data_IF_684169710264
#
_entry.id   IF_684169710264
#
_cell.length_a   1.000
_cell.length_b   1.000
_cell.length_c   1.000
_cell.angle_alpha   90.00
_cell.angle_beta   90.00
_cell.angle_gamma   90.00
#
_symmetry.space_group_name_H-M   'P 1'
#
loop_
_entity.id
_entity.type
_entity.pdbx_description
1 polymer ?
2 water ?
#
# COMPACT_ATOMS: atom_id res chain seq x y z
N UNK A 19 20.00 -18.36 17.37
CA UNK A 19 20.04 -18.17 15.89
C UNK A 19 18.96 -17.21 15.39
N UNK A 20 17.72 -17.44 15.84
CA UNK A 20 16.59 -16.60 15.43
C UNK A 20 16.94 -15.13 15.67
N UNK A 21 17.46 -14.86 16.85
CA UNK A 21 17.84 -13.51 17.22
C UNK A 21 18.91 -13.00 16.25
N UNK A 22 19.87 -13.85 15.94
CA UNK A 22 20.94 -13.48 15.03
C UNK A 22 20.36 -13.15 13.67
N UNK A 23 19.43 -13.98 13.22
CA UNK A 23 18.80 -13.78 11.92
C UNK A 23 17.99 -12.48 11.96
N UNK A 24 17.43 -12.18 13.12
CA UNK A 24 16.63 -10.96 13.30
C UNK A 24 17.51 -9.71 13.17
N UNK A 25 18.71 -9.75 13.76
CA UNK A 25 19.63 -8.62 13.67
C UNK A 25 20.08 -8.41 12.23
N UNK A 26 20.29 -9.51 11.52
CA UNK A 26 20.72 -9.43 10.12
C UNK A 26 19.63 -8.72 9.28
N UNK A 27 18.36 -9.02 9.56
CA UNK A 27 17.25 -8.42 8.83
C UNK A 27 17.20 -6.91 9.06
N UNK A 28 17.35 -6.51 10.32
CA UNK A 28 17.33 -5.09 10.70
C UNK A 28 18.49 -4.33 10.04
N UNK A 29 19.68 -4.93 10.10
CA UNK A 29 20.88 -4.30 9.55
C UNK A 29 20.75 -3.93 8.07
N UNK A 30 19.98 -4.71 7.31
CA UNK A 30 19.78 -4.44 5.89
C UNK A 30 19.03 -3.12 5.65
N UNK A 31 18.20 -2.73 6.60
CA UNK A 31 17.39 -1.50 6.48
C UNK A 31 18.13 -0.22 6.82
N UNK A 32 19.24 -0.36 7.54
CA UNK A 32 20.01 0.81 7.97
C UNK A 32 20.40 1.80 6.88
N UNK A 33 20.38 3.08 7.25
CA UNK A 33 20.79 4.14 6.37
C UNK A 33 21.76 5.01 7.16
N UNK A 34 22.67 5.73 6.48
CA UNK A 34 23.68 6.59 7.11
C UNK A 34 23.24 7.58 8.19
N UNK A 35 21.99 8.04 8.13
CA UNK A 35 21.52 9.00 9.11
C UNK A 35 21.21 8.37 10.47
N UNK A 36 21.19 7.04 10.53
CA UNK A 36 20.90 6.38 11.80
C UNK A 36 22.15 6.41 12.68
N UNK A 37 21.99 6.94 13.89
CA UNK A 37 23.10 7.03 14.83
C UNK A 37 22.83 6.06 15.96
N UNK A 38 23.79 5.18 16.23
CA UNK A 38 23.62 4.20 17.30
C UNK A 38 23.49 4.85 18.65
N UNK A 44 18.88 2.38 21.64
CA UNK A 44 17.87 2.74 20.65
C UNK A 44 18.48 3.54 19.52
N UNK A 45 17.92 3.44 18.33
CA UNK A 45 18.45 4.17 17.21
C UNK A 45 17.86 5.57 17.04
N UNK A 46 18.73 6.54 16.77
CA UNK A 46 18.32 7.92 16.57
C UNK A 46 18.40 8.21 15.07
N UNK A 47 17.59 9.14 14.58
CA UNK A 47 17.64 9.49 13.18
C UNK A 47 18.10 10.93 13.02
N UNK A 48 19.27 11.11 12.41
CA UNK A 48 19.82 12.44 12.20
C UNK A 48 19.20 13.12 10.99
N UNK A 49 18.07 13.78 11.23
CA UNK A 49 17.36 14.48 10.18
C UNK A 49 18.20 15.60 9.57
N UNK A 50 19.02 16.26 10.39
CA UNK A 50 19.85 17.37 9.91
C UNK A 50 20.75 16.98 8.74
N UNK A 51 21.06 15.70 8.63
CA UNK A 51 21.93 15.22 7.55
C UNK A 51 21.28 15.36 6.18
N UNK A 52 19.94 15.37 6.15
CA UNK A 52 19.19 15.45 4.90
C UNK A 52 19.07 16.86 4.32
N UNK A 53 19.31 17.88 5.15
CA UNK A 53 19.24 19.25 4.65
C UNK A 53 17.89 19.82 4.28
N UNK A 54 16.84 19.50 5.03
CA UNK A 54 15.52 20.04 4.77
C UNK A 54 15.53 21.43 5.41
N UNK A 55 14.96 22.41 4.72
CA UNK A 55 14.95 23.78 5.24
C UNK A 55 13.80 24.00 6.21
N UNK A 56 12.61 23.60 5.80
CA UNK A 56 11.42 23.73 6.63
C UNK A 56 10.79 22.34 6.72
N UNK A 57 11.38 21.45 7.52
CA UNK A 57 10.87 20.08 7.68
C UNK A 57 9.51 19.95 8.35
N UNK A 58 8.66 19.12 7.77
CA UNK A 58 7.34 18.82 8.33
C UNK A 58 7.31 17.29 8.47
N UNK A 59 6.99 16.81 9.65
CA UNK A 59 6.96 15.37 9.90
C UNK A 59 5.57 14.78 9.67
N UNK A 60 5.53 13.68 8.93
CA UNK A 60 4.28 12.99 8.63
C UNK A 60 4.44 11.59 9.19
N UNK A 61 3.50 11.18 10.02
CA UNK A 61 3.58 9.87 10.65
C UNK A 61 2.29 9.08 10.46
N UNK A 62 2.35 7.79 10.74
CA UNK A 62 1.18 6.96 10.60
C UNK A 62 1.38 5.60 11.22
N UNK A 63 0.29 4.99 11.67
CA UNK A 63 0.37 3.66 12.27
C UNK A 63 -0.66 2.78 11.58
N UNK A 64 -0.42 1.48 11.58
CA UNK A 64 -1.35 0.55 10.95
C UNK A 64 -1.10 -0.89 11.36
N UNK A 65 -2.15 -1.69 11.27
CA UNK A 65 -2.07 -3.10 11.58
C UNK A 65 -2.45 -3.83 10.31
N UNK A 66 -1.94 -5.04 10.11
CA UNK A 66 -2.27 -5.79 8.91
C UNK A 66 -3.77 -5.99 8.72
N UNK A 67 -4.45 -6.37 9.82
CA UNK A 67 -5.88 -6.59 9.73
C UNK A 67 -6.18 -8.07 9.65
N UNK A 68 -7.37 -8.42 9.18
CA UNK A 68 -7.79 -9.81 9.07
C UNK A 68 -6.93 -10.66 8.13
N UNK A 69 -6.15 -10.02 7.27
CA UNK A 69 -5.27 -10.74 6.35
C UNK A 69 -4.32 -11.61 7.19
N UNK A 70 -4.10 -11.17 8.42
CA UNK A 70 -3.21 -11.87 9.34
C UNK A 70 -3.71 -13.29 9.58
N UNK A 71 -5.03 -13.46 9.60
CA UNK A 71 -5.66 -14.76 9.82
C UNK A 71 -5.15 -15.79 8.81
N UNK A 72 -4.89 -15.34 7.59
CA UNK A 72 -4.38 -16.24 6.56
C UNK A 72 -2.95 -16.62 6.89
N UNK A 73 -2.20 -15.67 7.45
CA UNK A 73 -0.83 -15.92 7.83
C UNK A 73 -0.82 -17.06 8.85
N UNK A 74 -1.76 -17.02 9.79
CA UNK A 74 -1.87 -18.05 10.81
C UNK A 74 -2.15 -19.42 10.19
N UNK A 75 -3.22 -19.48 9.40
CA UNK A 75 -3.63 -20.72 8.73
C UNK A 75 -2.57 -21.38 7.87
N UNK A 76 -1.75 -20.57 7.20
CA UNK A 76 -0.71 -21.10 6.33
C UNK A 76 0.64 -21.24 7.02
N UNK A 77 0.73 -20.78 8.25
CA UNK A 77 1.97 -20.83 9.00
C UNK A 77 3.09 -20.19 8.18
N UNK A 78 2.77 -19.07 7.55
CA UNK A 78 3.72 -18.31 6.73
C UNK A 78 3.69 -16.88 7.27
N UNK A 79 4.78 -16.46 7.91
CA UNK A 79 4.81 -15.14 8.51
C UNK A 79 5.87 -14.17 8.04
N UNK A 80 6.60 -14.51 6.99
CA UNK A 80 7.65 -13.65 6.48
C UNK A 80 7.22 -12.63 5.43
N UNK A 81 5.91 -12.51 5.19
CA UNK A 81 5.43 -11.53 4.21
C UNK A 81 4.44 -10.49 4.78
N UNK A 82 3.64 -10.85 5.78
CA UNK A 82 2.68 -9.87 6.31
C UNK A 82 3.34 -8.61 6.84
N UNK A 83 4.64 -8.70 7.13
CA UNK A 83 5.35 -7.53 7.63
C UNK A 83 5.43 -6.49 6.54
N UNK A 84 5.47 -6.94 5.29
CA UNK A 84 5.55 -6.03 4.14
C UNK A 84 4.24 -5.25 4.05
N UNK A 85 3.11 -5.95 4.21
CA UNK A 85 1.79 -5.32 4.17
C UNK A 85 1.73 -4.24 5.22
N UNK A 86 2.25 -4.54 6.41
CA UNK A 86 2.25 -3.59 7.52
C UNK A 86 3.02 -2.33 7.13
N UNK A 87 4.24 -2.52 6.63
CA UNK A 87 5.08 -1.40 6.22
C UNK A 87 4.44 -0.61 5.07
N UNK A 88 3.90 -1.34 4.10
CA UNK A 88 3.26 -0.71 2.95
C UNK A 88 2.10 0.20 3.35
N UNK A 89 1.23 -0.28 4.24
CA UNK A 89 0.09 0.52 4.67
C UNK A 89 0.53 1.86 5.27
N UNK A 90 1.54 1.83 6.14
CA UNK A 90 2.02 3.05 6.76
C UNK A 90 2.76 3.95 5.76
N UNK A 91 3.67 3.37 5.00
CA UNK A 91 4.47 4.14 4.04
C UNK A 91 3.70 4.75 2.87
N UNK A 92 2.82 3.98 2.26
CA UNK A 92 2.04 4.48 1.13
C UNK A 92 1.18 5.67 1.53
N UNK A 93 0.70 5.67 2.77
CA UNK A 93 -0.10 6.79 3.23
C UNK A 93 0.74 8.05 3.43
N UNK A 94 2.02 7.84 3.76
CA UNK A 94 2.95 8.95 3.98
C UNK A 94 3.38 9.63 2.68
N UNK A 95 3.74 8.83 1.68
CA UNK A 95 4.20 9.39 0.41
C UNK A 95 3.13 10.13 -0.41
N UNK A 96 1.85 9.83 -0.18
CA UNK A 96 0.80 10.51 -0.94
C UNK A 96 0.77 12.00 -0.57
N UNK A 97 1.39 12.32 0.56
CA UNK A 97 1.45 13.71 0.99
C UNK A 97 2.77 14.35 0.58
N UNK A 98 3.57 13.59 -0.16
CA UNK A 98 4.85 14.10 -0.64
C UNK A 98 6.03 13.90 0.27
N UNK A 99 5.84 13.10 1.32
CA UNK A 99 6.92 12.87 2.27
C UNK A 99 7.78 11.68 1.89
N UNK A 100 9.03 11.71 2.34
CA UNK A 100 9.95 10.61 2.07
C UNK A 100 10.01 9.83 3.39
N UNK A 101 9.87 8.50 3.33
CA UNK A 101 9.91 7.69 4.56
C UNK A 101 11.32 7.69 5.16
N UNK A 102 11.41 7.91 6.48
CA UNK A 102 12.70 7.95 7.18
C UNK A 102 12.98 6.72 8.04
N UNK A 103 12.04 6.35 8.91
CA UNK A 103 12.24 5.20 9.76
C UNK A 103 10.93 4.53 10.14
N UNK A 104 11.05 3.29 10.62
CA UNK A 104 9.88 2.48 10.97
C UNK A 104 10.15 1.80 12.32
N UNK A 105 9.08 1.44 13.02
CA UNK A 105 9.18 0.73 14.29
C UNK A 105 8.01 -0.26 14.33
N UNK A 106 8.26 -1.48 14.81
CA UNK A 106 7.18 -2.46 14.88
C UNK A 106 6.88 -2.92 16.31
N UNK A 107 5.65 -3.41 16.50
CA UNK A 107 5.22 -3.90 17.79
C UNK A 107 4.53 -5.24 17.56
N UNK A 108 5.12 -6.30 18.09
CA UNK A 108 4.56 -7.64 17.95
C UNK A 108 4.02 -8.12 19.30
N UNK A 109 2.73 -8.43 19.35
CA UNK A 109 2.11 -8.93 20.57
C UNK A 109 1.79 -10.41 20.36
N UNK A 110 2.03 -11.22 21.39
CA UNK A 110 1.76 -12.65 21.30
C UNK A 110 1.69 -13.30 22.68
N UNK A 111 1.16 -14.52 22.72
CA UNK A 111 1.06 -15.25 23.96
C UNK A 111 2.46 -15.51 24.46
N UNK A 112 3.17 -16.40 23.78
CA UNK A 112 4.55 -16.70 24.12
C UNK A 112 5.36 -16.46 22.85
N UNK A 113 6.58 -15.96 23.02
CA UNK A 113 7.43 -15.64 21.87
C UNK A 113 8.34 -16.76 21.42
N UNK A 114 8.08 -17.28 20.22
CA UNK A 114 8.90 -18.33 19.63
C UNK A 114 9.90 -17.61 18.73
N UNK A 115 11.19 -17.61 19.13
CA UNK A 115 12.28 -16.96 18.40
C UNK A 115 12.20 -17.02 16.87
N UNK A 116 12.11 -18.22 16.31
CA UNK A 116 12.05 -18.37 14.85
C UNK A 116 10.83 -17.70 14.23
N UNK A 117 9.72 -17.72 14.96
CA UNK A 117 8.48 -17.12 14.51
C UNK A 117 8.63 -15.59 14.46
N UNK A 118 9.15 -15.03 15.54
CA UNK A 118 9.36 -13.59 15.63
C UNK A 118 10.34 -13.15 14.55
N UNK A 119 11.35 -13.97 14.32
CA UNK A 119 12.38 -13.69 13.32
C UNK A 119 11.79 -13.57 11.92
N UNK A 120 10.81 -14.42 11.62
CA UNK A 120 10.16 -14.41 10.31
C UNK A 120 9.25 -13.19 10.14
N UNK A 121 8.56 -12.80 11.21
CA UNK A 121 7.68 -11.65 11.17
C UNK A 121 8.52 -10.39 10.93
N UNK A 122 9.64 -10.29 11.61
CA UNK A 122 10.52 -9.13 11.47
C UNK A 122 11.14 -9.09 10.09
N UNK A 123 11.52 -10.25 9.55
CA UNK A 123 12.12 -10.32 8.23
C UNK A 123 11.25 -9.59 7.19
N UNK A 124 9.95 -9.85 7.24
CA UNK A 124 9.04 -9.22 6.30
C UNK A 124 8.98 -7.71 6.48
N UNK A 125 9.06 -7.27 7.73
CA UNK A 125 9.05 -5.86 8.06
C UNK A 125 10.31 -5.21 7.49
N UNK A 126 11.44 -5.87 7.71
CA UNK A 126 12.72 -5.37 7.22
C UNK A 126 12.68 -5.28 5.69
N UNK A 127 12.21 -6.35 5.05
CA UNK A 127 12.14 -6.35 3.58
C UNK A 127 11.33 -5.15 3.10
N UNK A 128 10.19 -4.91 3.75
CA UNK A 128 9.35 -3.79 3.36
C UNK A 128 10.09 -2.48 3.57
N UNK A 129 10.80 -2.38 4.70
CA UNK A 129 11.58 -1.19 5.02
C UNK A 129 12.65 -0.96 3.96
N UNK A 130 13.27 -2.05 3.52
CA UNK A 130 14.29 -1.95 2.47
C UNK A 130 13.63 -1.37 1.22
N UNK A 131 12.49 -1.93 0.84
CA UNK A 131 11.78 -1.44 -0.34
C UNK A 131 11.38 0.03 -0.22
N UNK A 132 10.98 0.43 0.98
CA UNK A 132 10.55 1.81 1.22
C UNK A 132 11.68 2.80 1.42
N UNK A 133 12.87 2.30 1.75
CA UNK A 133 14.02 3.16 1.95
C UNK A 133 14.09 3.73 3.35
N UNK A 134 13.31 3.17 4.27
CA UNK A 134 13.31 3.65 5.65
C UNK A 134 14.01 2.62 6.54
N UNK A 135 14.61 3.10 7.62
CA UNK A 135 15.31 2.19 8.52
C UNK A 135 14.42 1.69 9.63
N UNK A 136 14.55 0.41 9.96
CA UNK A 136 13.80 -0.19 11.06
C UNK A 136 14.65 0.09 12.29
N UNK A 137 14.47 1.27 12.87
CA UNK A 137 15.25 1.70 14.04
C UNK A 137 14.76 1.21 15.39
N UNK A 138 13.62 0.53 15.43
CA UNK A 138 13.13 0.06 16.72
C UNK A 138 12.06 -1.01 16.62
N UNK A 139 11.88 -1.73 17.72
CA UNK A 139 10.89 -2.78 17.76
C UNK A 139 10.53 -3.15 19.18
N UNK A 140 9.62 -4.10 19.33
CA UNK A 140 9.16 -4.54 20.63
C UNK A 140 8.33 -5.79 20.45
N UNK A 141 8.64 -6.81 21.23
CA UNK A 141 7.91 -8.07 21.21
C UNK A 141 7.32 -8.23 22.62
N UNK A 142 6.02 -8.06 22.74
CA UNK A 142 5.33 -8.17 24.02
C UNK A 142 4.56 -9.48 24.16
N UNK A 143 4.67 -10.10 25.33
CA UNK A 143 3.97 -11.36 25.59
C UNK A 143 2.79 -11.13 26.54
N UNK A 152 -0.99 -17.61 17.30
CA UNK A 152 -1.58 -16.32 16.97
C UNK A 152 -0.80 -15.13 17.51
N UNK A 153 -0.92 -13.99 16.84
CA UNK A 153 -0.23 -12.77 17.24
C UNK A 153 -0.82 -11.59 16.50
N UNK A 154 -0.37 -10.39 16.86
CA UNK A 154 -0.84 -9.17 16.21
C UNK A 154 0.37 -8.29 15.93
N UNK A 155 0.39 -7.69 14.74
CA UNK A 155 1.50 -6.82 14.36
C UNK A 155 1.00 -5.39 14.18
N UNK A 156 1.79 -4.43 14.66
CA UNK A 156 1.45 -3.03 14.53
C UNK A 156 2.69 -2.28 14.08
N UNK A 157 2.55 -1.40 13.11
CA UNK A 157 3.69 -0.65 12.63
C UNK A 157 3.51 0.85 12.75
N UNK A 158 4.62 1.58 12.80
CA UNK A 158 4.60 3.03 12.89
C UNK A 158 5.73 3.60 12.03
N UNK A 159 5.36 4.46 11.08
CA UNK A 159 6.34 5.06 10.19
C UNK A 159 6.36 6.58 10.33
N UNK A 160 7.53 7.15 10.12
CA UNK A 160 7.71 8.60 10.18
C UNK A 160 8.40 9.02 8.89
N UNK A 161 7.88 10.08 8.28
CA UNK A 161 8.46 10.61 7.05
C UNK A 161 8.61 12.10 7.18
N UNK A 162 9.31 12.73 6.23
CA UNK A 162 9.50 14.17 6.26
C UNK A 162 9.30 14.77 4.88
N UNK A 163 8.86 16.00 4.84
CA UNK A 163 8.65 16.70 3.58
C UNK A 163 8.99 18.17 3.73
N UNK A 164 9.40 18.78 2.63
CA UNK A 164 9.72 20.21 2.63
C UNK A 164 8.35 20.86 2.79
N UNK A 165 8.22 21.72 3.80
CA UNK A 165 6.93 22.39 4.06
C UNK A 165 6.25 22.93 2.81
N UNK A 166 6.99 23.70 2.01
CA UNK A 166 6.41 24.27 0.80
C UNK A 166 6.26 23.29 -0.35
N UNK A 167 6.66 22.04 -0.13
CA UNK A 167 6.52 21.01 -1.16
C UNK A 167 5.48 19.98 -0.78
N UNK A 168 4.67 20.29 0.23
CA UNK A 168 3.62 19.37 0.66
C UNK A 168 2.63 19.18 -0.49
N UNK A 169 2.25 17.94 -0.76
CA UNK A 169 1.29 17.65 -1.83
C UNK A 169 -0.05 17.57 -1.16
N UNK A 170 -0.90 18.58 -1.39
CA UNK A 170 -2.20 18.67 -0.77
C UNK A 170 -3.41 18.44 -1.67
N UNK A 171 -3.19 18.45 -2.98
CA UNK A 171 -4.29 18.25 -3.92
C UNK A 171 -5.08 19.54 -4.18
N UNK A 172 -4.74 20.59 -3.44
CA UNK A 172 -5.44 21.87 -3.59
C UNK A 172 -5.45 22.44 -5.00
N UNK A 173 -4.39 22.18 -5.78
CA UNK A 173 -4.32 22.72 -7.14
C UNK A 173 -5.06 21.89 -8.17
N UNK A 174 -5.69 20.79 -7.75
CA UNK A 174 -6.44 19.94 -8.68
C UNK A 174 -7.69 20.70 -9.17
N UNK A 175 -7.90 20.69 -10.49
CA UNK A 175 -9.05 21.37 -11.06
C UNK A 175 -9.78 20.48 -12.06
N UNK A 176 -11.01 20.86 -12.40
CA UNK A 176 -11.82 20.13 -13.36
C UNK A 176 -11.05 19.81 -14.63
N UNK A 177 -11.12 18.57 -15.09
CA UNK A 177 -10.42 18.20 -16.30
C UNK A 177 -9.09 17.52 -16.09
N UNK A 178 -8.55 17.57 -14.86
CA UNK A 178 -7.27 16.92 -14.62
C UNK A 178 -7.45 15.42 -14.76
N UNK A 179 -6.37 14.72 -15.10
CA UNK A 179 -6.42 13.28 -15.31
C UNK A 179 -6.05 12.47 -14.08
N UNK A 180 -6.60 11.27 -13.99
CA UNK A 180 -6.31 10.37 -12.89
C UNK A 180 -5.56 9.17 -13.46
N UNK A 181 -4.31 9.02 -13.05
CA UNK A 181 -3.46 7.92 -13.49
C UNK A 181 -3.35 6.90 -12.37
N UNK A 182 -3.78 5.67 -12.62
CA UNK A 182 -3.70 4.65 -11.59
C UNK A 182 -2.56 3.66 -11.77
N UNK A 183 -1.86 3.36 -10.68
CA UNK A 183 -0.77 2.38 -10.68
C UNK A 183 -1.39 1.09 -10.15
N UNK A 184 -1.21 -0.03 -10.85
CA UNK A 184 -1.76 -1.34 -10.45
C UNK A 184 -1.39 -1.82 -9.04
N UNK A 185 -2.30 -2.56 -8.43
CA UNK A 185 -2.04 -3.15 -7.11
C UNK A 185 -1.42 -4.50 -7.44
N UNK A 186 -0.85 -5.17 -6.44
CA UNK A 186 -0.24 -6.48 -6.65
C UNK A 186 -1.32 -7.54 -6.46
N UNK A 187 -2.44 -7.11 -5.86
CA UNK A 187 -3.55 -7.99 -5.59
C UNK A 187 -4.51 -7.29 -4.64
N UNK A 188 -5.02 -8.04 -3.67
CA UNK A 188 -5.96 -7.51 -2.68
C UNK A 188 -5.29 -6.51 -1.74
N UNK A 189 -3.97 -6.59 -1.66
CA UNK A 189 -3.23 -5.73 -0.77
C UNK A 189 -3.58 -6.05 0.69
N UNK A 190 -4.12 -5.09 1.43
CA UNK A 190 -4.44 -5.36 2.81
C UNK A 190 -5.85 -4.95 3.23
N UNK A 191 -6.78 -4.90 2.28
CA UNK A 191 -8.14 -4.50 2.59
C UNK A 191 -9.20 -5.41 1.97
N UNK A 192 -10.31 -5.56 2.68
CA UNK A 192 -11.39 -6.40 2.21
C UNK A 192 -11.24 -7.87 2.57
N UNK A 193 -10.42 -8.17 3.57
CA UNK A 193 -10.22 -9.56 3.95
C UNK A 193 -11.34 -10.17 4.78
N UNK A 194 -12.14 -9.35 5.45
CA UNK A 194 -13.26 -9.90 6.20
C UNK A 194 -14.20 -10.57 5.19
N UNK A 195 -14.50 -9.85 4.11
CA UNK A 195 -15.38 -10.35 3.07
C UNK A 195 -14.74 -11.56 2.38
N UNK A 196 -13.43 -11.48 2.14
CA UNK A 196 -12.72 -12.58 1.50
C UNK A 196 -12.84 -13.86 2.34
N UNK A 197 -12.60 -13.75 3.63
CA UNK A 197 -12.67 -14.89 4.53
C UNK A 197 -14.08 -15.50 4.58
N UNK A 198 -15.08 -14.63 4.48
CA UNK A 198 -16.47 -15.08 4.49
C UNK A 198 -16.77 -15.85 3.22
N UNK A 199 -16.26 -15.36 2.09
CA UNK A 199 -16.49 -16.00 0.80
C UNK A 199 -15.76 -17.32 0.65
N UNK A 200 -14.47 -17.33 0.97
CA UNK A 200 -13.66 -18.53 0.83
C UNK A 200 -13.92 -19.61 1.88
N UNK A 201 -14.30 -19.21 3.09
CA UNK A 201 -14.52 -20.19 4.15
C UNK A 201 -15.99 -20.48 4.47
N UNK A 202 -16.80 -19.43 4.64
CA UNK A 202 -18.21 -19.60 4.96
C UNK A 202 -19.07 -20.06 3.79
N UNK A 203 -18.92 -19.35 2.66
CA UNK A 203 -19.72 -19.61 1.48
C UNK A 203 -19.24 -20.65 0.47
N UNK A 204 -17.99 -20.56 0.04
CA UNK A 204 -17.47 -21.48 -0.96
C UNK A 204 -16.79 -22.72 -0.40
N UNK A 205 -16.34 -22.66 0.85
CA UNK A 205 -15.66 -23.79 1.48
C UNK A 205 -14.51 -24.28 0.57
N UNK A 206 -13.57 -23.38 0.29
CA UNK A 206 -12.44 -23.71 -0.59
C UNK A 206 -11.18 -24.08 0.19
N UNK A 207 -10.19 -24.59 -0.52
CA UNK A 207 -8.93 -24.98 0.10
C UNK A 207 -7.81 -24.02 -0.32
N UNK A 208 -7.06 -23.55 0.68
CA UNK A 208 -5.96 -22.62 0.44
C UNK A 208 -4.83 -23.25 -0.35
N UNK A 209 -4.91 -24.56 -0.58
CA UNK A 209 -3.86 -25.26 -1.33
C UNK A 209 -4.24 -25.52 -2.76
N UNK A 210 -5.51 -25.32 -3.08
CA UNK A 210 -6.02 -25.56 -4.43
C UNK A 210 -5.94 -24.35 -5.37
N UNK A 211 -5.82 -24.67 -6.65
CA UNK A 211 -5.73 -23.65 -7.69
C UNK A 211 -7.07 -23.56 -8.42
N UNK A 212 -7.77 -22.43 -8.26
CA UNK A 212 -9.05 -22.24 -8.91
C UNK A 212 -8.97 -21.17 -9.99
N UNK A 213 -9.44 -21.48 -11.18
CA UNK A 213 -9.44 -20.54 -12.29
C UNK A 213 -10.32 -19.36 -11.90
N UNK A 214 -9.97 -18.13 -12.35
CA UNK A 214 -8.83 -17.76 -13.19
C UNK A 214 -7.49 -17.56 -12.46
N UNK A 215 -7.42 -17.90 -11.18
CA UNK A 215 -6.18 -17.74 -10.43
C UNK A 215 -5.15 -18.70 -11.03
N UNK A 216 -3.87 -18.35 -10.93
CA UNK A 216 -2.84 -19.18 -11.51
C UNK A 216 -1.94 -19.86 -10.48
N UNK A 217 -2.19 -19.59 -9.20
CA UNK A 217 -1.42 -20.20 -8.12
C UNK A 217 -2.39 -20.66 -7.04
N UNK A 218 -1.91 -21.41 -6.03
CA UNK A 218 -2.82 -21.85 -4.99
C UNK A 218 -3.49 -20.63 -4.33
N UNK A 219 -4.76 -20.78 -3.95
CA UNK A 219 -5.52 -19.69 -3.33
C UNK A 219 -4.79 -19.06 -2.13
N UNK A 220 -4.20 -19.90 -1.29
CA UNK A 220 -3.47 -19.40 -0.13
C UNK A 220 -2.39 -18.40 -0.52
N UNK A 221 -1.66 -18.74 -1.58
CA UNK A 221 -0.57 -17.89 -2.07
C UNK A 221 -1.09 -16.59 -2.69
N UNK A 222 -2.21 -16.66 -3.40
CA UNK A 222 -2.79 -15.47 -4.00
C UNK A 222 -3.27 -14.49 -2.94
N UNK A 223 -3.97 -15.01 -1.93
CA UNK A 223 -4.49 -14.18 -0.86
C UNK A 223 -3.40 -13.58 0.02
N UNK A 224 -2.20 -14.18 -0.02
CA UNK A 224 -1.09 -13.70 0.79
C UNK A 224 -0.12 -12.75 0.06
N UNK A 225 -0.30 -12.57 -1.25
CA UNK A 225 0.60 -11.68 -1.98
C UNK A 225 0.73 -10.34 -1.28
N UNK A 226 1.97 -9.91 -1.00
CA UNK A 226 2.22 -8.65 -0.31
C UNK A 226 1.79 -7.39 -1.07
N UNK A 227 1.38 -6.40 -0.29
CA UNK A 227 0.95 -5.10 -0.79
C UNK A 227 2.14 -4.39 -1.44
N UNK A 228 1.90 -3.76 -2.58
CA UNK A 228 2.94 -3.02 -3.28
C UNK A 228 3.35 -1.77 -2.50
N UNK A 229 4.64 -1.46 -2.51
CA UNK A 229 5.14 -0.28 -1.84
C UNK A 229 5.56 0.68 -2.96
N UNK A 230 4.94 1.86 -3.00
CA UNK A 230 5.20 2.83 -4.06
C UNK A 230 6.24 3.91 -3.80
N UNK A 231 6.88 3.87 -2.64
CA UNK A 231 7.87 4.86 -2.25
C UNK A 231 8.93 5.23 -3.30
N UNK A 232 9.76 4.25 -3.67
CA UNK A 232 10.82 4.49 -4.65
C UNK A 232 10.30 5.00 -5.99
N UNK A 233 9.25 4.39 -6.49
CA UNK A 233 8.69 4.80 -7.77
C UNK A 233 8.22 6.26 -7.74
N UNK A 234 7.45 6.62 -6.72
CA UNK A 234 6.95 7.98 -6.63
C UNK A 234 8.04 9.02 -6.47
N UNK A 235 9.14 8.64 -5.85
CA UNK A 235 10.27 9.54 -5.65
C UNK A 235 10.93 9.82 -7.01
N UNK A 236 10.93 8.82 -7.89
CA UNK A 236 11.52 8.96 -9.22
C UNK A 236 10.60 9.79 -10.11
N UNK A 237 9.31 9.50 -10.01
CA UNK A 237 8.29 10.20 -10.79
C UNK A 237 8.27 11.69 -10.49
N UNK A 238 8.26 12.03 -9.21
CA UNK A 238 8.20 13.42 -8.79
C UNK A 238 9.38 14.27 -9.24
N UNK A 239 10.44 13.62 -9.71
CA UNK A 239 11.60 14.34 -10.18
C UNK A 239 11.44 14.77 -11.63
N UNK A 240 10.56 14.08 -12.36
CA UNK A 240 10.33 14.38 -13.77
C UNK A 240 8.94 14.91 -14.05
N UNK A 241 8.06 14.85 -13.05
CA UNK A 241 6.69 15.31 -13.26
C UNK A 241 6.07 15.99 -12.04
N UNK A 242 5.03 16.79 -12.31
CA UNK A 242 4.30 17.50 -11.29
C UNK A 242 3.07 16.68 -10.92
N UNK A 243 3.07 16.14 -9.70
CA UNK A 243 1.97 15.34 -9.19
C UNK A 243 1.14 16.29 -8.34
N UNK A 244 -0.09 16.55 -8.76
CA UNK A 244 -0.95 17.48 -8.04
C UNK A 244 -1.60 16.87 -6.81
N UNK A 245 -1.79 15.56 -6.83
CA UNK A 245 -2.40 14.88 -5.71
C UNK A 245 -2.25 13.38 -5.84
N UNK A 246 -2.41 12.66 -4.73
CA UNK A 246 -2.28 11.21 -4.72
C UNK A 246 -3.24 10.58 -3.74
N UNK A 247 -3.70 9.38 -4.06
CA UNK A 247 -4.61 8.65 -3.19
C UNK A 247 -4.23 7.17 -3.11
N UNK A 248 -3.99 6.70 -1.88
CA UNK A 248 -3.63 5.31 -1.63
C UNK A 248 -4.95 4.54 -1.46
N UNK A 249 -5.19 3.55 -2.30
CA UNK A 249 -6.44 2.80 -2.24
C UNK A 249 -6.45 1.73 -1.17
N UNK A 250 -7.06 2.07 -0.04
CA UNK A 250 -7.16 1.18 1.11
C UNK A 250 -8.61 0.90 1.47
N UNK A 251 -8.95 1.10 2.75
CA UNK A 251 -10.31 0.85 3.20
C UNK A 251 -11.30 1.69 2.43
N UNK A 252 -12.40 1.08 1.99
CA UNK A 252 -13.39 1.83 1.23
C UNK A 252 -13.12 1.86 -0.27
N UNK A 253 -11.98 1.32 -0.69
CA UNK A 253 -11.62 1.27 -2.10
C UNK A 253 -11.48 2.59 -2.82
N UNK A 254 -11.62 2.54 -4.14
CA UNK A 254 -11.52 3.72 -4.99
C UNK A 254 -12.59 4.75 -4.59
N UNK A 255 -13.79 4.26 -4.32
CA UNK A 255 -14.90 5.13 -3.95
C UNK A 255 -14.61 6.03 -2.75
N UNK A 256 -14.06 5.47 -1.68
CA UNK A 256 -13.78 6.26 -0.47
C UNK A 256 -12.46 7.04 -0.49
N UNK A 257 -11.44 6.50 -1.14
CA UNK A 257 -10.15 7.17 -1.13
C UNK A 257 -9.88 8.28 -2.15
N UNK A 258 -10.37 8.15 -3.37
CA UNK A 258 -10.14 9.19 -4.35
C UNK A 258 -10.63 10.56 -3.88
N UNK A 259 -11.82 10.63 -3.26
CA UNK A 259 -12.29 11.95 -2.82
C UNK A 259 -11.43 12.63 -1.74
N UNK A 260 -10.65 11.84 -1.00
CA UNK A 260 -9.79 12.40 0.05
C UNK A 260 -8.67 13.28 -0.47
N UNK A 261 -8.32 13.12 -1.74
CA UNK A 261 -7.24 13.90 -2.33
C UNK A 261 -7.76 15.10 -3.12
N UNK A 262 -9.06 15.07 -3.45
CA UNK A 262 -9.67 16.14 -4.22
C UNK A 262 -10.16 17.30 -3.37
N UNK A 263 -10.14 18.52 -3.92
CA UNK A 263 -10.58 19.72 -3.19
C UNK A 263 -12.10 19.67 -3.11
N UNK A 264 -12.70 20.44 -2.19
CA UNK A 264 -14.17 20.40 -2.12
C UNK A 264 -14.77 20.95 -3.40
N UNK A 265 -15.87 20.37 -3.84
CA UNK A 265 -16.50 20.84 -5.06
C UNK A 265 -16.03 20.08 -6.28
N UNK A 266 -15.00 19.25 -6.11
CA UNK A 266 -14.45 18.46 -7.21
C UNK A 266 -14.66 16.96 -7.00
N UNK A 267 -15.13 16.28 -8.05
CA UNK A 267 -15.37 14.84 -7.98
C UNK A 267 -14.58 14.11 -9.04
N UNK A 268 -14.74 12.78 -9.11
CA UNK A 268 -14.00 12.00 -10.09
C UNK A 268 -14.90 11.12 -10.96
N UNK A 269 -14.55 11.03 -12.24
CA UNK A 269 -15.30 10.18 -13.17
C UNK A 269 -14.36 9.06 -13.63
N UNK A 270 -14.61 7.86 -13.15
CA UNK A 270 -13.80 6.69 -13.48
C UNK A 270 -14.33 5.97 -14.72
N UNK A 271 -13.43 5.66 -15.64
CA UNK A 271 -13.79 4.97 -16.86
C UNK A 271 -13.61 3.47 -16.67
N UNK A 272 -14.74 2.76 -16.52
CA UNK A 272 -14.68 1.32 -16.34
C UNK A 272 -14.06 0.67 -17.57
N UNK A 273 -13.12 -0.24 -17.35
CA UNK A 273 -12.46 -0.92 -18.45
C UNK A 273 -11.18 -0.27 -18.93
N UNK A 274 -10.72 0.75 -18.22
CA UNK A 274 -9.49 1.45 -18.60
C UNK A 274 -8.26 0.88 -17.87
N UNK A 275 -8.48 -0.13 -17.03
CA UNK A 275 -7.36 -0.74 -16.33
C UNK A 275 -7.69 -2.21 -16.09
N UNK A 276 -6.67 -3.06 -15.97
CA UNK A 276 -6.94 -4.49 -15.75
C UNK A 276 -7.39 -4.91 -14.35
N UNK A 277 -8.60 -5.45 -14.27
CA UNK A 277 -9.13 -5.93 -13.01
C UNK A 277 -8.51 -7.30 -12.77
N UNK A 278 -7.62 -7.38 -11.80
CA UNK A 278 -6.94 -8.64 -11.50
C UNK A 278 -7.91 -9.80 -11.32
N UNK A 279 -7.50 -11.00 -11.73
CA UNK A 279 -8.32 -12.21 -11.62
C UNK A 279 -8.89 -12.46 -10.24
N UNK A 280 -8.08 -12.25 -9.20
CA UNK A 280 -8.53 -12.48 -7.82
C UNK A 280 -9.88 -11.83 -7.57
N UNK A 281 -10.11 -10.67 -8.17
CA UNK A 281 -11.36 -9.97 -7.99
C UNK A 281 -12.51 -10.65 -8.76
N UNK A 282 -12.22 -11.18 -9.94
CA UNK A 282 -13.26 -11.87 -10.71
C UNK A 282 -13.59 -13.16 -9.96
N UNK A 283 -12.56 -13.75 -9.37
CA UNK A 283 -12.71 -14.98 -8.60
C UNK A 283 -13.66 -14.71 -7.43
N UNK A 284 -13.36 -13.68 -6.66
CA UNK A 284 -14.17 -13.33 -5.49
C UNK A 284 -15.59 -12.92 -5.89
N UNK A 285 -15.73 -12.23 -7.03
CA UNK A 285 -17.06 -11.81 -7.46
C UNK A 285 -17.93 -13.03 -7.80
N UNK A 286 -17.31 -14.04 -8.40
CA UNK A 286 -18.04 -15.24 -8.77
C UNK A 286 -18.32 -16.11 -7.56
N UNK A 287 -17.26 -16.57 -6.89
CA UNK A 287 -17.40 -17.43 -5.73
C UNK A 287 -18.25 -16.83 -4.62
N UNK A 288 -18.34 -15.50 -4.60
CA UNK A 288 -19.13 -14.84 -3.58
C UNK A 288 -20.43 -14.23 -4.07
N UNK A 289 -20.73 -14.40 -5.36
CA UNK A 289 -21.95 -13.84 -5.95
C UNK A 289 -22.09 -12.37 -5.55
N UNK A 290 -21.01 -11.61 -5.74
CA UNK A 290 -20.98 -10.20 -5.36
C UNK A 290 -21.49 -9.22 -6.40
N UNK A 291 -22.08 -8.14 -5.92
CA UNK A 291 -22.61 -7.07 -6.76
C UNK A 291 -21.48 -6.08 -7.06
N UNK A 292 -21.56 -5.41 -8.20
CA UNK A 292 -20.55 -4.45 -8.61
C UNK A 292 -20.23 -3.37 -7.57
N UNK A 293 -21.26 -2.71 -7.04
CA UNK A 293 -21.04 -1.64 -6.08
C UNK A 293 -20.32 -2.07 -4.81
N UNK A 294 -20.65 -3.26 -4.28
CA UNK A 294 -20.00 -3.75 -3.08
C UNK A 294 -18.51 -3.94 -3.36
N UNK A 295 -18.20 -4.47 -4.53
CA UNK A 295 -16.81 -4.72 -4.95
C UNK A 295 -15.98 -3.45 -4.84
N UNK A 296 -16.41 -2.43 -5.57
CA UNK A 296 -15.70 -1.16 -5.59
C UNK A 296 -15.72 -0.44 -4.24
N UNK A 297 -16.61 -0.85 -3.36
CA UNK A 297 -16.70 -0.25 -2.03
C UNK A 297 -15.79 -0.95 -1.02
N UNK A 298 -15.20 -2.06 -1.42
CA UNK A 298 -14.33 -2.82 -0.53
C UNK A 298 -12.93 -3.13 -1.07
N UNK A 299 -12.85 -3.62 -2.31
CA UNK A 299 -11.56 -3.98 -2.91
C UNK A 299 -10.94 -2.86 -3.74
N UNK A 300 -9.63 -2.92 -3.98
CA UNK A 300 -8.96 -1.88 -4.78
C UNK A 300 -9.25 -2.14 -6.26
N UNK A 301 -9.81 -3.31 -6.56
CA UNK A 301 -10.17 -3.69 -7.92
C UNK A 301 -9.03 -3.64 -8.93
N UNK A 302 -7.78 -3.61 -8.45
CA UNK A 302 -6.66 -3.59 -9.36
C UNK A 302 -5.80 -2.32 -9.36
N UNK A 303 -6.22 -1.31 -8.61
CA UNK A 303 -5.45 -0.06 -8.53
C UNK A 303 -5.10 0.21 -7.07
N UNK A 304 -3.80 0.34 -6.80
CA UNK A 304 -3.35 0.59 -5.45
C UNK A 304 -3.03 2.05 -5.14
N UNK A 305 -2.75 2.83 -6.17
CA UNK A 305 -2.41 4.23 -5.99
C UNK A 305 -2.91 5.05 -7.17
N UNK A 306 -3.64 6.12 -6.87
CA UNK A 306 -4.16 7.01 -7.91
C UNK A 306 -3.45 8.35 -7.87
N UNK A 307 -2.99 8.81 -9.03
CA UNK A 307 -2.30 10.11 -9.13
C UNK A 307 -3.10 11.10 -9.97
N UNK A 308 -3.19 12.34 -9.51
CA UNK A 308 -3.91 13.37 -10.25
C UNK A 308 -2.86 14.27 -10.90
N UNK A 309 -2.98 14.48 -12.21
CA UNK A 309 -2.03 15.35 -12.90
C UNK A 309 -2.75 16.17 -13.95
N UNK A 310 -2.09 17.23 -14.39
CA UNK A 310 -2.64 18.10 -15.42
C UNK A 310 -2.87 17.22 -16.65
N UNK A 311 -3.85 17.56 -17.50
CA UNK A 311 -4.16 16.79 -18.71
C UNK A 311 -2.96 16.47 -19.61
N UNK A 312 -2.12 17.46 -19.86
CA UNK A 312 -0.96 17.28 -20.72
C UNK A 312 0.14 16.38 -20.14
N UNK A 313 0.09 16.12 -18.84
CA UNK A 313 1.10 15.28 -18.20
C UNK A 313 0.77 13.79 -18.24
N UNK A 314 -0.52 13.49 -18.32
CA UNK A 314 -1.02 12.11 -18.33
C UNK A 314 -0.27 11.13 -19.25
N UNK A 315 -0.38 11.31 -20.57
CA UNK A 315 0.28 10.41 -21.52
C UNK A 315 1.80 10.35 -21.32
N UNK A 316 2.47 11.51 -21.20
CA UNK A 316 3.92 11.50 -21.00
C UNK A 316 4.31 10.68 -19.77
N UNK A 317 3.60 10.90 -18.66
CA UNK A 317 3.87 10.16 -17.42
C UNK A 317 3.75 8.66 -17.67
N UNK A 318 2.65 8.24 -18.28
CA UNK A 318 2.40 6.83 -18.57
C UNK A 318 3.49 6.23 -19.46
N UNK A 319 3.93 7.00 -20.47
CA UNK A 319 4.97 6.52 -21.37
C UNK A 319 6.27 6.36 -20.62
N UNK A 320 6.63 7.39 -19.84
CA UNK A 320 7.85 7.37 -19.04
C UNK A 320 7.87 6.14 -18.12
N UNK A 321 6.78 5.91 -17.41
CA UNK A 321 6.69 4.76 -16.51
C UNK A 321 6.85 3.47 -17.29
N UNK A 322 6.23 3.42 -18.47
CA UNK A 322 6.29 2.25 -19.33
C UNK A 322 7.72 1.84 -19.68
N UNK A 323 8.56 2.84 -19.96
CA UNK A 323 9.95 2.59 -20.33
C UNK A 323 10.76 2.00 -19.17
N UNK A 324 10.35 2.30 -17.94
CA UNK A 324 11.04 1.79 -16.77
C UNK A 324 10.39 0.49 -16.28
N UNK A 325 9.52 -0.08 -17.10
CA UNK A 325 8.86 -1.32 -16.74
C UNK A 325 7.73 -1.18 -15.73
N UNK A 326 7.13 0.00 -15.66
CA UNK A 326 6.04 0.24 -14.71
C UNK A 326 4.73 0.51 -15.45
N UNK A 327 3.75 -0.39 -15.31
CA UNK A 327 2.47 -0.17 -15.99
C UNK A 327 1.67 0.93 -15.28
N UNK A 328 0.91 1.69 -16.05
CA UNK A 328 0.08 2.75 -15.51
C UNK A 328 -1.10 2.93 -16.45
N UNK A 329 -2.22 3.38 -15.90
CA UNK A 329 -3.43 3.55 -16.68
C UNK A 329 -4.19 4.84 -16.37
N UNK A 330 -4.65 5.51 -17.42
CA UNK A 330 -5.43 6.72 -17.27
C UNK A 330 -6.82 6.17 -16.99
N UNK A 331 -7.19 6.11 -15.72
CA UNK A 331 -8.46 5.56 -15.30
C UNK A 331 -9.65 6.51 -15.26
N UNK A 332 -9.42 7.80 -15.51
CA UNK A 332 -10.51 8.75 -15.49
C UNK A 332 -10.06 10.19 -15.44
N UNK A 333 -10.98 11.08 -15.07
CA UNK A 333 -10.67 12.50 -14.98
C UNK A 333 -11.48 13.14 -13.87
N UNK A 334 -11.01 14.28 -13.36
CA UNK A 334 -11.73 14.97 -12.30
C UNK A 334 -12.72 15.94 -12.94
N UNK A 335 -13.80 16.23 -12.24
CA UNK A 335 -14.83 17.14 -12.75
C UNK A 335 -15.51 17.84 -11.60
N UNK A 336 -16.12 18.98 -11.89
CA UNK A 336 -16.83 19.73 -10.88
C UNK A 336 -17.90 18.80 -10.32
N UNK A 337 -18.09 18.84 -9.01
CA UNK A 337 -19.08 18.00 -8.36
C UNK A 337 -18.47 17.49 -7.06
N UNK A 338 -18.59 16.20 -6.83
CA UNK A 338 -18.04 15.60 -5.63
C UNK A 338 -18.31 14.11 -5.66
N UNK A 339 -17.43 13.33 -5.04
CA UNK A 339 -17.60 11.90 -5.02
C UNK A 339 -17.05 11.23 -6.26
N UNK A 340 -17.21 9.91 -6.34
CA UNK A 340 -16.73 9.16 -7.47
C UNK A 340 -17.86 8.47 -8.20
N UNK A 341 -17.90 8.63 -9.52
CA UNK A 341 -18.92 8.00 -10.35
C UNK A 341 -18.23 7.21 -11.45
N UNK A 342 -18.88 6.15 -11.92
CA UNK A 342 -18.30 5.32 -12.96
C UNK A 342 -19.05 5.36 -14.29
N UNK A 343 -18.31 5.19 -15.38
CA UNK A 343 -18.87 5.23 -16.72
C UNK A 343 -18.31 4.12 -17.60
N UNK A 344 -18.98 3.87 -18.72
CA UNK A 344 -18.55 2.84 -19.65
C UNK A 344 -18.65 1.44 -19.10
#
# INVERSE_FOLDING_TARGET
GHMAKAYKQAGVDIEAGYQAVALMKEHVQKTMRPEVLGGIGGFGGLFDLSALGYRQPVLISGTDGVGTKLKLAFLLDRHDTIGIDCVAMCVNDIIVQGAEPLFFLDYIACGKAVPEKIAAIVKGVADGCVEAGCALIGGETAEMPGMYDEDEYDLAGFAVGVAEKERLITGETIQAGDALVGLPSSGLHSNGYSLVRRIVFEQAKLSLDEIYEPLDVPLGEELLKPTRIYAKLLRSVRERFTIKGMAHITGGGLIENIPRMLPPGIGARIQLGSWPILPIFDFLREKGSLEEEEMFSVFNMGIGLVLAVSPETAAPLVEWLSERGEPAYIIGEVAKGAGVSFAGGGRA
#
